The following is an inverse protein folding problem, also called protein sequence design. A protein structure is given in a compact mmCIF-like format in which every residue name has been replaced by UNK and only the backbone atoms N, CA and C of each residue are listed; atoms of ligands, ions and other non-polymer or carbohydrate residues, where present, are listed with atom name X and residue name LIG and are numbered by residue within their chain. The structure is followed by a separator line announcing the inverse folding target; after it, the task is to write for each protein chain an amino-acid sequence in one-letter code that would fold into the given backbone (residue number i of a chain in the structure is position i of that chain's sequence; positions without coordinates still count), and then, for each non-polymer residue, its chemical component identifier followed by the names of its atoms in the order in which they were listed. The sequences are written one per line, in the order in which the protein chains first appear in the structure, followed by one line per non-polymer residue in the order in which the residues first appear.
data_IF_314319148700
#
_entry.id   IF_314319148700
#
_cell.length_a   1.000
_cell.length_b   1.000
_cell.length_c   1.000
_cell.angle_alpha   90.00
_cell.angle_beta   90.00
_cell.angle_gamma   90.00
#
_symmetry.space_group_name_H-M   'P 1'
#
loop_
_entity.id
_entity.type
_entity.pdbx_description
1 polymer ?
#
# COMPACT_ATOMS: atom_id res chain seq x y z
N UNK A 1 -14.00 -4.93 19.19
CA UNK A 1 -15.08 -4.88 18.27
C UNK A 1 -14.32 -5.06 16.81
N UNK A 2 -14.92 -5.92 16.10
CA UNK A 2 -14.66 -5.81 14.55
C UNK A 2 -15.07 -4.69 14.00
N UNK A 3 -14.97 -3.56 13.25
CA UNK A 3 -15.41 -2.80 12.54
C UNK A 3 -16.36 -3.26 11.71
N UNK A 4 -17.59 -2.76 11.59
CA UNK A 4 -18.76 -3.20 10.86
C UNK A 4 -18.32 -2.71 9.26
N UNK A 5 -17.66 -4.05 8.60
CA UNK A 5 -17.59 -3.63 6.84
C UNK A 5 -18.66 -3.76 6.24
N UNK A 6 -19.16 -2.41 5.19
CA UNK A 6 -20.64 -2.51 4.86
C UNK A 6 -20.62 -3.49 3.59
N UNK A 7 -19.57 -3.30 2.28
CA UNK A 7 -19.27 -3.60 1.28
C UNK A 7 -18.05 -4.41 0.92
N UNK A 8 -17.56 -5.19 1.44
CA UNK A 8 -16.07 -5.70 1.70
C UNK A 8 -15.56 -5.45 -0.22
N UNK A 9 -16.16 -6.02 -0.78
CA UNK A 9 -15.36 -5.97 -2.69
C UNK A 9 -15.10 -4.70 -2.76
N UNK A 10 -16.43 -3.22 -2.23
CA UNK A 10 -15.57 -2.47 -2.95
C UNK A 10 -14.47 -1.46 -1.85
N UNK A 11 -14.70 -1.92 -0.86
CA UNK A 11 -13.62 -1.84 -0.01
C UNK A 11 -12.39 -2.20 -0.20
N UNK A 12 -12.23 -3.68 -0.75
CA UNK A 12 -11.13 -4.18 -1.29
C UNK A 12 -10.27 -3.29 -2.03
N UNK A 13 -11.38 -3.37 -3.41
CA UNK A 13 -10.54 -2.61 -4.67
C UNK A 13 -10.08 -0.79 -4.46
N UNK A 14 -10.71 -0.55 -3.30
CA UNK A 14 -10.70 0.99 -2.96
C UNK A 14 -9.22 1.01 -2.39
N UNK A 15 -9.03 -0.37 -1.48
CA UNK A 15 -7.79 -0.57 -0.68
C UNK A 15 -6.50 -0.52 -1.63
N UNK A 16 -7.01 -1.74 -2.17
CA UNK A 16 -5.40 -1.92 -3.27
C UNK A 16 -4.67 -0.87 -4.02
N UNK A 17 -5.69 0.43 -4.35
CA UNK A 17 -5.32 1.65 -4.78
C UNK A 17 -4.66 2.62 -3.98
N UNK A 18 -4.74 2.11 -3.18
CA UNK A 18 -4.37 3.13 -1.87
C UNK A 18 -2.88 3.02 -1.66
N UNK A 19 -1.65 3.44 -2.67
CA UNK A 19 -0.78 3.43 -2.82
C UNK A 19 0.25 3.86 -1.34
N UNK A 20 -0.25 4.86 -0.94
CA UNK A 20 0.61 5.97 0.33
C UNK A 20 0.44 5.24 1.74
N UNK A 21 -0.89 4.33 1.80
CA UNK A 21 -1.42 3.57 2.91
C UNK A 21 -0.11 2.03 2.62
N UNK A 22 -0.40 1.76 1.83
CA UNK A 22 0.48 0.33 1.44
C UNK A 22 1.83 0.67 1.39
N UNK A 23 2.53 1.79 1.33
CA UNK A 23 4.04 1.55 1.43
C UNK A 23 4.06 2.28 2.86
N UNK A 24 3.18 3.10 3.59
CA UNK A 24 3.76 3.66 5.23
C UNK A 24 3.59 2.34 5.95
N UNK A 25 2.43 1.20 6.03
CA UNK A 25 1.62 0.85 6.43
C UNK A 25 2.04 -0.60 6.32
N UNK A 26 2.78 -1.16 5.31
CA UNK A 26 2.73 -2.54 4.58
C UNK A 26 2.31 -4.06 5.02
N UNK A 27 2.05 -4.32 6.04
CA UNK A 27 1.95 -5.35 7.04
C UNK A 27 0.30 -5.13 7.52
N UNK A 28 0.05 -3.72 7.95
CA UNK A 28 -0.92 -3.47 8.46
C UNK A 28 -2.56 -3.52 7.06
N UNK A 29 -1.73 -3.31 5.97
CA UNK A 29 -2.57 -2.74 4.55
C UNK A 29 -3.08 -4.36 3.81
N UNK A 30 -1.81 -4.70 3.84
CA UNK A 30 -2.21 -6.56 3.91
C UNK A 30 -2.94 -7.21 4.32
N UNK A 31 -3.04 -7.33 5.99
CA UNK A 31 -3.97 -7.56 6.46
C UNK A 31 -5.56 -7.10 6.20
N UNK A 32 -5.45 -6.56 5.61
CA UNK A 32 -6.96 -5.86 5.52
C UNK A 32 -7.41 -6.00 4.29
N UNK A 33 -6.55 -5.73 3.45
CA UNK A 33 -6.94 -6.46 2.00
C UNK A 33 -6.86 -7.77 2.48
N UNK A 34 -6.22 -8.59 3.24
CA UNK A 34 -6.34 -10.21 3.02
C UNK A 34 -8.01 -10.79 3.63
N UNK A 35 -8.43 -9.72 4.38
CA UNK A 35 -9.77 -9.80 5.97
C UNK A 35 -11.00 -9.19 4.68
N UNK A 36 -10.50 -8.36 3.48
CA UNK A 36 -11.54 -7.85 2.63
C UNK A 36 -11.63 -9.48 2.06
N UNK A 37 -10.83 -10.01 1.49
CA UNK A 37 -10.96 -10.61 0.36
C UNK A 37 -11.65 -11.78 0.76
N UNK A 38 -11.56 -12.41 2.09
CA UNK A 38 -12.23 -13.53 2.69
C UNK A 38 -13.44 -13.39 2.96
N UNK A 39 -13.41 -12.07 3.61
CA UNK A 39 -14.86 -11.22 3.64
C UNK A 39 -15.88 -11.31 2.46
N UNK A 40 -15.51 -11.11 1.70
CA UNK A 40 -16.22 -10.97 0.26
C UNK A 40 -16.57 -12.45 0.14
N UNK A 41 -15.63 -13.28 -0.26
CA UNK A 41 -15.84 -14.71 -0.58
C UNK A 41 -17.10 -15.59 0.37
N UNK A 42 -16.66 -14.97 1.98
CA UNK A 42 -17.59 -15.79 2.67
C UNK A 42 -19.13 -14.78 2.45
N UNK A 43 -18.81 -14.12 1.85
CA UNK A 43 -20.23 -13.11 1.37
C UNK A 43 -21.23 -13.66 0.08
N UNK A 44 -20.13 -14.48 -0.73
CA UNK A 44 -20.55 -14.97 -2.27
C UNK A 44 -20.13 -13.77 -2.61
N UNK A 45 -19.44 -12.37 -2.49
CA UNK A 45 -19.79 -11.72 -3.51
C UNK A 45 -18.23 -11.83 -4.72
N UNK A 46 -17.54 -13.10 -4.49
CA UNK A 46 -16.44 -13.39 -5.19
C UNK A 46 -16.04 -14.88 -5.05
N UNK A 47 -15.84 -15.64 -6.46
CA UNK A 47 -15.35 -17.23 -6.52
C UNK A 47 -14.22 -17.38 -5.37
N UNK A 48 -13.79 -18.58 -5.69
CA UNK A 48 -12.69 -19.33 -5.27
C UNK A 48 -11.47 -18.95 -5.94
N UNK A 49 -11.74 -18.78 -7.58
CA UNK A 49 -10.66 -18.48 -8.50
C UNK A 49 -10.51 -16.71 -8.24
N UNK A 50 -11.79 -15.96 -8.05
CA UNK A 50 -11.41 -14.34 -7.60
C UNK A 50 -10.94 -14.61 -6.41
N UNK A 51 -10.89 -15.20 -5.31
CA UNK A 51 -10.60 -14.82 -3.82
C UNK A 51 -8.60 -15.47 -4.65
N UNK A 52 -8.38 -16.39 -4.81
CA UNK A 52 -7.10 -17.32 -4.93
C UNK A 52 -5.99 -15.55 -5.79
N UNK A 53 -6.68 -14.63 -6.62
CA UNK A 53 -6.49 -13.73 -7.57
C UNK A 53 -5.88 -12.18 -5.99
N UNK A 54 -7.29 -12.50 -5.51
CA UNK A 54 -7.45 -11.61 -4.67
C UNK A 54 -6.41 -11.65 -3.75
N UNK A 55 -6.01 -12.23 -3.03
CA UNK A 55 -4.88 -13.27 -2.08
C UNK A 55 -3.56 -13.04 -3.02
N UNK A 56 -3.50 -12.95 -3.85
CA UNK A 56 -2.48 -12.67 -4.48
C UNK A 56 -1.51 -11.54 -5.12
N UNK A 57 -2.87 -10.77 -4.74
CA UNK A 57 -2.77 -9.19 -5.47
C UNK A 57 -2.42 -8.96 -3.85
N UNK A 58 -2.91 -9.34 -2.84
CA UNK A 58 -2.39 -8.79 -1.81
C UNK A 58 -1.04 -8.79 -1.46
N UNK A 59 -0.57 -10.31 -1.85
CA UNK A 59 0.96 -10.10 -1.48
C UNK A 59 1.84 -9.58 -1.84
N UNK A 60 1.45 -8.89 -3.55
CA UNK A 60 2.53 -8.87 -4.57
C UNK A 60 2.42 -7.07 -3.89
N UNK A 61 1.17 -7.06 -3.60
CA UNK A 61 1.20 -5.30 -3.30
C UNK A 61 1.76 -4.73 -2.06
N UNK A 62 2.10 -5.85 -1.08
CA UNK A 62 3.00 -5.89 0.17
C UNK A 62 4.38 -5.74 -0.33
N UNK A 63 4.80 -6.83 -1.43
CA UNK A 63 6.09 -7.22 -2.16
C UNK A 63 6.98 -5.90 -2.39
N UNK A 64 6.08 -5.50 -3.35
CA UNK A 64 5.93 -4.46 -3.80
C UNK A 64 5.98 -2.90 -2.71
N UNK A 65 5.32 -2.59 -1.73
CA UNK A 65 4.94 -1.59 -0.54
C UNK A 65 6.72 -1.49 0.28
N UNK A 66 7.24 -3.12 0.40
CA UNK A 66 8.66 -3.22 1.15
C UNK A 66 9.55 -2.51 0.12
N UNK A 67 9.40 -3.13 -1.11
CA UNK A 67 10.63 -2.30 -2.31
C UNK A 67 10.39 -0.61 -1.93
N UNK A 68 9.51 -0.16 -1.96
CA UNK A 68 9.17 1.32 -2.62
C UNK A 68 9.59 2.06 -1.34
N UNK A 69 9.55 1.32 0.16
CA UNK A 69 10.25 1.68 1.29
C UNK A 69 11.47 1.69 1.38
N UNK A 70 11.96 0.87 1.28
CA UNK A 70 14.00 0.93 0.99
C UNK A 70 14.37 1.40 -0.09
N UNK A 71 13.54 1.47 -1.22
CA UNK A 71 14.03 2.74 -2.38
C UNK A 71 13.68 4.02 -1.97
N UNK A 72 13.05 4.66 -1.37
CA UNK A 72 12.42 6.08 -0.74
C UNK A 72 13.69 6.04 0.29
N UNK A 73 13.99 4.73 1.42
CA UNK A 73 15.31 5.31 2.62
C UNK A 73 16.73 5.54 1.42
N UNK A 74 16.50 4.96 0.78
CA UNK A 74 17.98 4.74 -0.19
C UNK A 74 18.37 6.46 -1.10
N UNK A 75 17.18 6.83 -1.69
CA UNK A 75 17.01 7.66 -2.30
C UNK A 75 16.98 9.04 -0.97
N UNK A 76 17.24 9.07 0.51
CA UNK A 76 17.01 9.99 1.30
C UNK A 76 15.75 10.76 1.81
N UNK A 77 14.46 10.11 0.72
CA UNK A 77 13.12 10.64 1.32
C UNK A 77 13.00 10.95 2.50
N UNK A 78 13.37 9.31 3.09
CA UNK A 78 13.04 9.09 4.97
C UNK A 78 13.88 9.83 5.82
N UNK A 79 15.06 10.25 5.22
CA UNK A 79 16.13 11.16 6.23
C UNK A 79 15.84 12.28 6.05
N UNK A 80 14.41 12.23 7.94
CA UNK A 80 14.09 13.69 8.20
C UNK A 80 14.83 14.95 8.32
N UNK A 81 15.68 15.29 7.50
CA UNK A 81 16.51 16.39 6.74
C UNK A 81 15.16 17.45 7.13
N UNK A 82 14.93 18.44 8.06
CA UNK A 82 14.12 19.33 7.65
C UNK A 82 14.59 19.76 5.99
N UNK A 83 13.77 20.28 5.16
CA UNK A 83 14.35 20.67 3.89
C UNK A 83 14.48 22.05 4.51
N UNK A 84 15.78 23.09 4.51
CA UNK A 84 15.55 24.33 4.72
C UNK A 84 14.59 25.39 3.50
N UNK A 85 14.43 25.61 3.54
CA UNK A 85 13.51 25.86 2.47
C UNK A 85 13.95 27.06 1.59
N UNK A 86 14.89 28.11 2.22
CA UNK A 86 15.75 28.92 1.38
C UNK A 86 17.35 27.42 0.79
N UNK A 87 17.22 26.48 1.17
CA UNK A 87 18.33 25.88 0.77
C UNK A 87 18.18 24.77 -1.16
N UNK A 88 18.22 25.80 -1.80
CA UNK A 88 18.47 25.99 -3.08
C UNK A 88 19.51 24.60 -3.54
N UNK A 89 20.50 24.51 -3.12
CA UNK A 89 21.68 23.44 -2.99
C UNK A 89 21.36 22.38 -4.36
N UNK A 90 20.25 21.76 -3.78
CA UNK A 90 19.83 20.27 -5.05
C UNK A 90 19.58 21.17 -6.01
N UNK A 91 18.83 22.13 -6.58
CA UNK A 91 18.57 22.67 -7.65
C UNK A 91 19.68 23.15 -8.63
N UNK A 92 21.02 23.29 -7.98
CA UNK A 92 22.61 23.65 -8.56
C UNK A 92 23.14 22.11 -9.05
N UNK A 93 22.92 21.44 -8.89
CA UNK A 93 24.06 20.21 -9.22
C UNK A 93 23.49 19.74 -10.35
N UNK A 94 22.39 20.05 -10.85
CA UNK A 94 21.84 19.25 -12.20
C UNK A 94 22.40 20.09 -13.66
N UNK A 95 23.38 20.74 -13.68
CA UNK A 95 24.44 21.65 -14.69
C UNK A 95 25.75 20.57 -15.06
N UNK A 96 25.96 19.37 -15.06
CA UNK A 96 27.35 19.54 -15.49
C UNK A 96 26.76 17.84 -16.27
#
# INVERSE_FOLDING_TARGET
MKPYVGDPLPEWQAAIKQHFDLVTNPEGHWRKLVGLALLAHARHEVGSAELSEMLELADAAKLWALIEWEEAEAIGLLKGETVNPDDVSFFRNRDR
#
